data_IF_451418042741
#
_entry.id   IF_451418042741
#
_cell.length_a   1.000
_cell.length_b   1.000
_cell.length_c   1.000
_cell.angle_alpha   90.00
_cell.angle_beta   90.00
_cell.angle_gamma   90.00
#
_symmetry.space_group_name_H-M   'P 1'
#
loop_
_entity.id
_entity.type
_entity.pdbx_description
1 polymer ?
#
# COMPACT_ATOMS: atom_id res chain seq x y z
N UNK A 1 -19.30 18.34 28.47
CA UNK A 1 -18.49 18.61 27.52
C UNK A 1 -19.71 17.14 26.99
N UNK A 2 -20.52 16.91 25.86
CA UNK A 2 -21.44 16.31 25.28
C UNK A 2 -20.10 15.37 24.68
N UNK A 3 -20.18 13.91 25.08
CA UNK A 3 -19.51 12.60 24.52
C UNK A 3 -20.40 12.86 22.62
N UNK A 4 -19.17 13.23 21.38
CA UNK A 4 -20.16 13.31 20.01
C UNK A 4 -19.51 11.04 20.40
N UNK A 5 -21.12 10.92 20.29
CA UNK A 5 -20.82 9.33 19.81
C UNK A 5 -20.84 9.12 18.37
N UNK A 6 -19.01 8.56 18.01
CA UNK A 6 -18.75 8.14 16.78
C UNK A 6 -19.58 7.23 16.33
N UNK A 7 -20.00 6.98 15.31
CA UNK A 7 -20.69 5.66 14.11
C UNK A 7 -20.13 6.12 13.03
N UNK A 8 -20.30 4.05 12.68
CA UNK A 8 -19.44 4.11 11.30
C UNK A 8 -20.58 4.07 10.38
N UNK A 9 -21.68 4.75 10.91
CA UNK A 9 -23.54 5.09 9.99
C UNK A 9 -23.23 6.05 8.89
N UNK A 10 -23.49 5.86 7.73
CA UNK A 10 -23.64 7.09 6.65
C UNK A 10 -21.96 7.00 5.71
N UNK A 11 -20.98 6.13 6.26
CA UNK A 11 -19.85 6.02 5.31
C UNK A 11 -20.38 4.90 4.06
N UNK A 12 -19.48 4.67 2.69
CA UNK A 12 -20.03 3.41 1.98
C UNK A 12 -19.07 3.03 1.93
N UNK A 13 -17.59 3.02 2.22
CA UNK A 13 -15.97 2.50 1.83
C UNK A 13 -15.44 2.60 3.17
N UNK A 14 -15.00 1.62 3.44
CA UNK A 14 -14.04 1.68 4.62
C UNK A 14 -12.60 0.98 3.87
N UNK A 15 -11.49 1.74 3.88
CA UNK A 15 -10.06 1.87 3.38
C UNK A 15 -9.14 1.11 4.46
N UNK A 16 -8.19 0.14 3.94
CA UNK A 16 -7.58 -0.77 4.73
C UNK A 16 -5.98 -0.87 4.78
N UNK A 17 -5.17 -0.36 5.09
CA UNK A 17 -4.01 -0.77 4.91
C UNK A 17 -3.92 -2.21 5.57
N UNK A 18 -2.59 -3.00 4.13
CA UNK A 18 -2.50 -4.47 5.19
C UNK A 18 -1.59 -4.54 6.35
N UNK A 19 -0.32 -4.37 6.31
CA UNK A 19 1.10 -4.74 7.42
C UNK A 19 0.17 -3.66 8.44
N UNK A 20 0.17 -4.07 9.72
CA UNK A 20 0.21 -3.23 11.16
C UNK A 20 -0.60 -2.54 11.25
N UNK A 21 -2.02 -3.02 10.65
CA UNK A 21 -3.16 -2.95 10.38
C UNK A 21 -4.39 -4.00 10.79
N UNK A 22 -4.39 -4.78 9.54
CA UNK A 22 -5.34 -6.16 9.39
C UNK A 22 -4.28 -6.96 9.63
N UNK A 23 -3.03 -7.36 8.81
CA UNK A 23 -2.18 -8.33 8.87
C UNK A 23 -1.50 -8.29 9.95
N UNK A 24 -1.58 -9.56 10.90
CA UNK A 24 -0.39 -9.61 11.56
C UNK A 24 1.45 -10.08 11.13
N UNK A 25 1.88 -10.24 11.86
CA UNK A 25 3.76 -10.39 11.42
C UNK A 25 3.56 -11.70 10.48
N UNK A 26 2.73 -12.77 11.07
CA UNK A 26 2.68 -14.25 10.07
C UNK A 26 2.02 -13.61 8.90
N UNK A 27 1.68 -12.77 8.81
CA UNK A 27 1.07 -12.35 7.08
C UNK A 27 -0.38 -13.00 6.93
N UNK A 28 -1.06 -13.01 8.31
CA UNK A 28 -2.64 -13.56 8.77
C UNK A 28 -3.16 -11.98 9.07
N UNK A 29 -4.37 -12.45 8.50
CA UNK A 29 -5.66 -11.50 9.11
C UNK A 29 -6.43 -12.48 9.81
N UNK A 30 -6.75 -11.92 11.33
CA UNK A 30 -7.16 -12.80 12.79
C UNK A 30 -8.63 -12.63 12.25
N UNK A 31 -9.38 -14.30 12.96
CA UNK A 31 -10.94 -14.48 12.57
C UNK A 31 -11.59 -13.29 12.97
N UNK A 32 -11.58 -12.31 14.14
CA UNK A 32 -12.15 -11.52 14.80
C UNK A 32 -12.11 -10.44 13.51
N UNK A 33 -10.95 -10.26 12.99
CA UNK A 33 -10.79 -9.12 11.77
C UNK A 33 -11.67 -9.45 10.68
N UNK A 34 -11.66 -10.59 10.24
CA UNK A 34 -12.59 -11.40 9.43
C UNK A 34 -13.82 -11.32 9.32
N UNK A 35 -14.39 -11.45 10.65
CA UNK A 35 -16.09 -11.21 11.31
C UNK A 35 -16.17 -9.54 11.40
N UNK A 36 -15.52 -8.56 11.65
CA UNK A 36 -15.67 -7.40 11.72
C UNK A 36 -16.17 -6.59 10.13
N UNK A 37 -14.95 -7.09 9.39
CA UNK A 37 -15.16 -6.56 8.01
C UNK A 37 -16.31 -7.03 7.29
N UNK A 38 -16.93 -8.32 7.40
CA UNK A 38 -18.02 -8.87 7.24
C UNK A 38 -18.96 -8.50 7.94
N UNK A 39 -19.24 -8.18 8.82
CA UNK A 39 -20.02 -7.19 9.71
C UNK A 39 -20.40 -5.81 8.81
N UNK A 40 -18.81 -5.51 7.89
CA UNK A 40 -19.32 -3.63 7.48
C UNK A 40 -19.61 -3.98 6.42
N UNK A 41 -19.41 -5.10 5.75
CA UNK A 41 -20.08 -5.28 4.16
C UNK A 41 -21.50 -5.48 4.62
N UNK A 42 -22.01 -6.40 5.57
CA UNK A 42 -23.56 -6.15 5.81
C UNK A 42 -24.70 -5.36 6.16
N UNK A 43 -23.24 -4.00 6.48
CA UNK A 43 -24.09 -2.81 7.12
C UNK A 43 -23.88 -2.06 5.65
N UNK A 44 -23.26 -2.46 4.43
CA UNK A 44 -23.63 -1.43 3.17
C UNK A 44 -22.27 -0.58 3.14
N UNK A 45 -20.86 -0.98 3.69
CA UNK A 45 -19.48 -0.38 3.93
C UNK A 45 -19.29 -0.97 3.53
N UNK A 46 -18.32 -0.77 1.75
CA UNK A 46 -17.72 -1.57 1.16
C UNK A 46 -16.42 -1.80 1.68
N UNK A 47 -15.71 -2.46 1.91
CA UNK A 47 -13.78 -2.73 2.65
C UNK A 47 -13.23 -2.75 1.28
N UNK A 48 -12.42 -2.57 1.45
CA UNK A 48 -11.13 -1.69 0.13
C UNK A 48 -9.73 -1.83 0.45
N UNK A 49 -9.04 -2.83 0.01
CA UNK A 49 -7.49 -2.65 0.06
C UNK A 49 -6.68 -1.68 -0.29
N UNK A 50 -5.96 -0.76 0.57
CA UNK A 50 -4.54 0.58 0.00
C UNK A 50 -3.75 -0.23 0.91
N UNK A 51 -2.95 -0.90 0.10
CA UNK A 51 -1.36 -1.47 0.13
C UNK A 51 -0.62 -0.70 -0.15
N UNK A 52 0.82 -0.70 0.27
CA UNK A 52 2.36 -0.12 -0.30
C UNK A 52 2.71 -1.98 -0.57
N UNK A 53 2.33 -3.15 0.14
CA UNK A 53 3.09 -4.64 -0.81
C UNK A 53 3.07 -3.85 -2.33
N UNK A 54 3.40 -4.79 -2.94
CA UNK A 54 3.94 -5.22 -4.04
C UNK A 54 3.40 -6.25 -4.26
N UNK A 55 2.78 -6.21 -5.81
CA UNK A 55 1.45 -7.04 -5.87
C UNK A 55 1.96 -8.81 -6.11
N UNK A 56 2.92 -8.68 -6.23
CA UNK A 56 3.71 -10.25 -5.84
C UNK A 56 3.16 -10.52 -4.33
N UNK A 57 3.65 -9.76 -3.62
CA UNK A 57 3.62 -10.11 -2.49
C UNK A 57 2.09 -10.10 -1.97
N UNK A 58 1.22 -9.29 -2.52
CA UNK A 58 -0.40 -9.28 -2.05
C UNK A 58 -0.62 -10.81 -2.47
N UNK A 59 -0.49 -11.40 -4.00
CA UNK A 59 -1.30 -12.06 -4.61
C UNK A 59 -0.37 -13.65 -3.77
N UNK A 60 0.70 -13.57 -3.29
CA UNK A 60 0.75 -14.41 -2.20
C UNK A 60 0.37 -14.85 -1.04
N UNK A 61 -0.03 -13.64 -0.45
CA UNK A 61 -0.88 -13.29 0.98
C UNK A 61 -2.65 -13.56 0.63
N UNK A 62 -3.11 -13.44 -0.76
CA UNK A 62 -4.20 -13.59 -0.85
C UNK A 62 -4.25 -15.11 -1.69
N UNK A 63 -3.63 -16.07 -1.75
CA UNK A 63 -2.99 -17.22 -2.70
C UNK A 63 -4.43 -18.07 -2.36
N UNK A 64 -4.49 -18.24 -0.76
CA UNK A 64 -6.15 -18.34 -1.13
C UNK A 64 -7.12 -17.89 -0.75
N UNK A 65 -7.88 -18.48 -1.78
CA UNK A 65 -9.74 -17.49 -1.60
C UNK A 65 -10.56 -17.51 -0.33
N UNK A 66 -9.60 -17.52 0.50
CA UNK A 66 -10.28 -16.95 1.85
C UNK A 66 -10.64 -16.20 1.90
N UNK A 67 -9.68 -14.97 1.46
CA UNK A 67 -10.11 -13.44 1.36
C UNK A 67 -10.74 -12.52 0.81
N UNK A 68 -10.80 -12.95 -0.28
CA UNK A 68 -11.65 -12.22 -1.20
C UNK A 68 -12.58 -12.11 -1.76
N UNK A 69 -13.44 -12.78 -0.20
CA UNK A 69 -14.92 -12.30 -0.32
C UNK A 69 -14.90 -11.43 1.12
N UNK A 70 -13.82 -10.75 1.77
CA UNK A 70 -13.54 -9.88 2.40
C UNK A 70 -13.93 -8.43 1.61
N UNK A 71 -12.92 -7.99 0.82
CA UNK A 71 -13.07 -7.11 0.67
C UNK A 71 -13.43 -6.66 -1.22
N UNK A 72 -13.52 -5.64 -1.89
CA UNK A 72 -13.53 -5.56 -2.96
C UNK A 72 -12.63 -5.79 -4.22
N UNK A 73 -13.03 -6.51 -5.05
CA UNK A 73 -12.01 -7.19 -5.89
C UNK A 73 -10.92 -6.22 -6.67
N UNK A 74 -11.57 -5.18 -6.81
CA UNK A 74 -9.92 -4.28 -7.10
C UNK A 74 -9.23 -3.86 -6.15
N UNK A 75 -7.89 -3.74 -5.96
CA UNK A 75 -7.06 -2.96 -4.65
C UNK A 75 -5.98 -2.17 -5.13
N UNK A 76 -5.96 -1.05 -4.44
CA UNK A 76 -4.92 -0.21 -4.46
C UNK A 76 -3.68 -1.31 -3.65
N UNK A 77 -2.66 -1.08 -4.73
CA UNK A 77 -1.24 -1.57 -4.04
C UNK A 77 0.11 -0.52 -5.07
N UNK A 78 1.28 -0.94 -4.58
CA UNK A 78 2.40 -0.08 -4.65
C UNK A 78 2.01 1.24 -4.44
N UNK A 79 1.76 1.23 -2.90
CA UNK A 79 1.54 2.74 -2.27
C UNK A 79 0.85 3.37 -3.05
N UNK A 80 -0.39 2.90 -3.83
CA UNK A 80 -1.37 3.86 -4.40
C UNK A 80 -1.26 3.79 -6.51
N UNK A 81 0.14 3.20 -6.79
CA UNK A 81 0.50 3.36 -7.93
C UNK A 81 -0.43 2.66 -8.86
N UNK A 82 -0.87 1.33 -8.50
CA UNK A 82 -1.15 0.28 -8.93
C UNK A 82 -2.55 -0.38 -8.85
N UNK A 83 -3.55 -0.20 -9.43
CA UNK A 83 -5.08 -0.91 -9.45
C UNK A 83 -4.80 -2.32 -10.17
N UNK A 84 -4.88 -3.21 -9.36
CA UNK A 84 -5.36 -4.71 -9.34
C UNK A 84 -6.82 -5.14 -9.42
N UNK A 85 -6.86 -5.95 -10.89
CA UNK A 85 -8.63 -6.77 -10.38
C UNK A 85 -8.24 -7.90 -11.37
N UNK A 86 -8.55 -9.20 -10.88
CA UNK A 86 -8.23 -10.65 -11.56
C UNK A 86 -7.60 -10.36 -12.80
N UNK A 87 -6.08 -10.20 -12.85
CA UNK A 87 -5.03 -9.98 -13.86
C UNK A 87 -5.47 -8.79 -14.47
N UNK A 88 -6.05 -7.79 -14.44
CA UNK A 88 -6.62 -5.82 -15.15
C UNK A 88 -5.24 -5.23 -14.12
N UNK A 89 -4.33 -4.65 -14.76
CA UNK A 89 -3.46 -3.84 -13.99
C UNK A 89 -4.13 -2.65 -14.46
N UNK A 90 -4.05 -1.52 -13.78
CA UNK A 90 -4.19 -0.13 -14.22
C UNK A 90 -2.58 0.93 -13.44
N UNK A 91 -2.32 1.23 -14.07
CA UNK A 91 -0.62 2.16 -13.60
C UNK A 91 -1.07 3.33 -13.56
N UNK A 92 -1.34 4.26 -12.47
CA UNK A 92 -2.15 5.96 -12.20
C UNK A 92 -0.40 6.57 -12.94
N UNK A 93 0.60 6.06 -12.47
CA UNK A 93 1.98 7.49 -13.10
C UNK A 93 2.71 6.43 -13.39
N UNK A 94 3.59 6.37 -14.73
CA UNK A 94 5.05 6.16 -14.66
C UNK A 94 5.76 6.63 -14.62
N UNK A 95 7.40 5.89 -15.14
CA UNK A 95 8.16 6.79 -14.57
C UNK A 95 8.96 6.89 -16.38
N UNK A 96 9.04 7.89 -16.31
CA UNK A 96 9.71 8.39 -17.43
C UNK A 96 11.24 7.75 -18.06
N UNK A 97 10.82 7.40 -19.29
CA UNK A 97 12.40 6.18 -19.52
C UNK A 97 13.48 7.19 -20.02
N UNK A 98 13.37 8.74 -20.56
CA UNK A 98 14.97 9.11 -20.36
C UNK A 98 15.66 9.00 -19.02
N UNK A 99 14.85 9.59 -18.12
CA UNK A 99 14.78 9.73 -16.67
C UNK A 99 15.69 8.29 -16.30
N UNK A 100 14.87 7.08 -16.47
CA UNK A 100 15.43 5.66 -15.77
C UNK A 100 16.52 5.57 -16.81
N UNK A 101 16.96 5.43 -17.82
CA UNK A 101 18.16 5.25 -18.49
C UNK A 101 19.42 5.84 -18.33
N UNK A 102 18.99 7.33 -18.01
CA UNK A 102 19.86 8.20 -17.54
C UNK A 102 20.52 7.56 -15.86
N UNK A 103 19.35 6.98 -15.04
CA UNK A 103 19.94 6.53 -13.84
C UNK A 103 20.61 5.67 -13.99
N UNK A 104 20.06 4.53 -14.71
CA UNK A 104 20.39 2.56 -14.83
C UNK A 104 22.04 3.31 -15.57
N UNK A 105 22.35 3.64 -16.67
CA UNK A 105 23.49 3.84 -16.95
C UNK A 105 25.01 4.47 -16.40
N UNK A 106 24.62 5.63 -15.54
CA UNK A 106 25.23 6.32 -14.28
C UNK A 106 25.49 5.21 -13.41
N UNK A 107 24.55 4.43 -12.96
CA UNK A 107 25.22 3.34 -11.82
C UNK A 107 25.10 2.03 -11.89
N UNK A 108 24.54 1.58 -13.24
CA UNK A 108 24.77 0.09 -13.32
C UNK A 108 26.37 -0.71 -13.35
N UNK A 109 27.28 0.40 -12.96
CA UNK A 109 28.68 -0.33 -12.78
C UNK A 109 28.63 -0.55 -11.30
N UNK A 110 27.79 0.48 -10.24
CA UNK A 110 27.61 0.36 -9.04
C UNK A 110 26.76 -0.42 -8.14
N UNK A 111 25.81 -0.61 -8.91
CA UNK A 111 24.52 -1.02 -8.17
C UNK A 111 24.05 -2.03 -9.51
N UNK A 112 23.12 -3.01 -8.53
CA UNK A 112 22.08 -3.71 -8.99
C UNK A 112 20.96 -3.09 -9.24
N UNK A 113 19.96 -3.64 -10.19
CA UNK A 113 18.40 -2.60 -10.38
C UNK A 113 17.62 -4.27 -10.88
N UNK A 114 16.54 -3.32 -10.02
CA UNK A 114 15.03 -4.07 -10.16
C UNK A 114 14.01 -3.23 -10.53
N UNK A 115 13.10 -3.57 -11.58
CA UNK A 115 12.11 -3.04 -11.81
C UNK A 115 10.77 -3.19 -12.09
N UNK A 116 9.59 -2.35 -11.67
CA UNK A 116 8.22 -3.07 -11.89
C UNK A 116 7.81 -2.63 -13.48
N UNK A 117 7.37 -3.35 -13.81
CA UNK A 117 6.78 -3.30 -15.57
C UNK A 117 5.52 -3.65 -16.03
N UNK A 118 4.48 -3.03 -15.88
CA UNK A 118 2.82 -3.91 -16.32
C UNK A 118 2.81 -4.59 -15.02
N UNK A 119 3.23 -4.45 -13.69
CA UNK A 119 2.70 -5.17 -12.51
C UNK A 119 4.14 -6.04 -12.30
N UNK A 120 4.86 -6.71 -13.76
CA UNK A 120 5.84 -7.58 -13.48
C UNK A 120 7.21 -7.10 -12.84
N UNK A 121 7.49 -8.26 -12.50
CA UNK A 121 9.23 -7.96 -11.71
C UNK A 121 10.27 -7.98 -12.24
N UNK A 122 11.09 -7.31 -12.69
CA UNK A 122 12.01 -8.05 -13.60
C UNK A 122 13.88 -7.06 -13.07
N UNK A 123 14.61 -8.26 -13.37
CA UNK A 123 15.72 -7.66 -12.59
C UNK A 123 16.71 -8.26 -13.31
N UNK A 124 17.74 -6.99 -13.88
CA UNK A 124 19.31 -7.03 -14.40
C UNK A 124 19.32 -8.16 -14.37
N UNK A 125 20.18 -8.68 -12.92
CA UNK A 125 20.99 -9.61 -12.97
C UNK A 125 20.50 -11.20 -11.54
N UNK A 126 21.09 -11.64 -11.81
CA UNK A 126 20.62 -12.91 -10.51
C UNK A 126 20.95 -12.59 -8.94
N UNK A 127 21.93 -11.52 -9.22
CA UNK A 127 22.25 -10.71 -7.83
C UNK A 127 20.83 -9.94 -7.21
N UNK A 128 20.73 -8.97 -8.31
CA UNK A 128 19.29 -8.27 -8.21
C UNK A 128 18.34 -9.13 -7.64
N UNK A 129 17.56 -10.11 -8.01
CA UNK A 129 16.70 -10.77 -7.86
C UNK A 129 16.45 -11.13 -6.61
N UNK A 130 17.94 -11.50 -6.43
CA UNK A 130 17.99 -12.24 -4.48
C UNK A 130 18.03 -11.21 -3.87
N UNK A 131 18.43 -10.15 -3.35
CA UNK A 131 18.59 -9.09 -2.86
C UNK A 131 16.66 -8.67 -3.03
N UNK A 132 16.16 -8.53 -3.80
CA UNK A 132 14.68 -7.94 -4.25
C UNK A 132 14.18 -8.91 -3.51
N UNK A 133 14.46 -10.51 -3.89
CA UNK A 133 13.31 -11.25 -3.24
C UNK A 133 13.41 -11.62 -1.63
N UNK A 134 14.82 -11.27 -1.47
CA UNK A 134 14.97 -11.36 0.41
C UNK A 134 13.95 -9.90 0.98
N UNK A 135 14.57 -8.80 0.32
CA UNK A 135 13.50 -7.60 0.71
C UNK A 135 12.06 -7.62 0.80
N UNK A 136 11.02 -8.18 -0.24
CA UNK A 136 9.79 -8.34 -0.02
C UNK A 136 9.59 -9.78 -0.03
N UNK A 137 10.07 -10.18 0.57
CA UNK A 137 9.66 -11.83 0.90
C UNK A 137 9.38 -12.48 -0.20
N UNK A 138 9.51 -12.27 -1.26
CA UNK A 138 8.67 -12.72 -2.93
C UNK A 138 9.33 -14.38 -3.03
N UNK A 139 9.27 -15.04 -4.03
CA UNK A 139 9.71 -16.10 -4.61
C UNK A 139 10.48 -15.49 -5.57
N UNK A 140 11.61 -16.27 -6.38
CA UNK A 140 12.60 -15.67 -7.07
C UNK A 140 11.97 -16.46 -8.24
N UNK A 141 11.45 -17.48 -8.10
CA UNK A 141 10.51 -17.49 -9.54
C UNK A 141 9.61 -16.53 -10.10
N UNK A 142 9.13 -15.76 -8.91
CA UNK A 142 8.01 -14.54 -9.77
C UNK A 142 8.93 -13.54 -10.09
N UNK A 143 10.45 -13.66 -10.18
CA UNK A 143 11.43 -12.66 -10.92
C UNK A 143 11.85 -13.03 -11.97
N UNK A 144 11.75 -12.10 -13.21
CA UNK A 144 12.33 -12.35 -14.30
C UNK A 144 13.83 -11.97 -14.20
N UNK A 145 14.36 -12.67 -14.76
CA UNK A 145 15.90 -11.66 -15.04
C UNK A 145 16.02 -11.90 -16.25
N UNK A 146 16.24 -10.63 -17.25
CA UNK A 146 16.61 -9.84 -18.43
C UNK A 146 17.59 -8.73 -17.90
N UNK A 147 18.40 -8.93 -19.44
CA UNK A 147 18.25 -7.41 -19.94
C UNK A 147 17.47 -6.28 -19.87
N UNK A 148 17.28 -4.95 -19.43
CA UNK A 148 16.10 -4.00 -20.04
C UNK A 148 15.98 -3.89 -21.09
N UNK A 149 17.15 -3.69 -21.79
CA UNK A 149 17.64 -3.39 -23.55
C UNK A 149 16.71 -4.58 -24.13
N UNK A 150 16.20 -5.51 -23.81
CA UNK A 150 15.69 -6.70 -24.37
C UNK A 150 13.87 -6.53 -23.57
N UNK A 151 13.63 -5.37 -23.27
CA UNK A 151 12.39 -5.43 -21.95
C UNK A 151 11.55 -4.33 -22.92
N UNK A 152 10.15 -4.23 -23.32
CA UNK A 152 9.47 -3.01 -23.64
C UNK A 152 9.10 -2.53 -21.92
N UNK A 153 9.75 -1.09 -21.85
CA UNK A 153 9.61 -1.00 -20.46
C UNK A 153 8.32 0.29 -20.59
N UNK A 154 6.95 0.36 -21.38
CA UNK A 154 6.26 1.24 -21.59
C UNK A 154 5.87 1.75 -20.30
N UNK A 155 5.32 0.34 -19.43
CA UNK A 155 4.61 0.21 -17.91
C UNK A 155 5.73 0.64 -16.69
N UNK A 156 6.48 0.81 -17.23
CA UNK A 156 7.68 1.36 -15.94
C UNK A 156 6.47 2.02 -14.79
N UNK A 157 6.85 1.31 -13.41
CA UNK A 157 5.92 1.75 -12.22
C UNK A 157 7.10 2.00 -11.03
N UNK A 158 8.30 1.16 -10.79
CA UNK A 158 8.73 0.83 -10.06
C UNK A 158 10.27 0.88 -9.96
N UNK A 159 11.47 1.49 -9.70
CA UNK A 159 12.56 0.70 -9.83
C UNK A 159 13.09 1.24 -8.41
N UNK A 160 14.63 -0.16 -8.50
CA UNK A 160 14.18 -1.01 -7.14
C UNK A 160 16.06 -0.34 -7.52
N UNK A 161 17.25 0.01 -6.71
CA UNK A 161 18.32 0.50 -6.74
C UNK A 161 19.13 -0.21 -5.66
N UNK A 162 20.09 -1.13 -5.41
CA UNK A 162 20.67 -2.53 -4.87
C UNK A 162 21.87 -1.71 -5.16
N UNK A 163 23.01 -1.09 -4.18
CA UNK A 163 24.39 -1.28 -4.22
C UNK A 163 25.03 -2.11 -4.13
N UNK A 164 26.22 -2.60 -4.88
CA UNK A 164 27.24 -3.73 -5.17
C UNK A 164 27.85 -3.73 -4.41
N UNK A 165 28.28 -2.55 -3.51
CA UNK A 165 29.18 -2.10 -2.38
C UNK A 165 28.21 -1.98 -1.01
N UNK A 166 28.13 -2.48 -0.27
CA UNK A 166 27.23 -2.15 0.74
C UNK A 166 27.70 -0.76 1.73
N UNK A 167 29.20 -0.50 1.64
CA UNK A 167 29.56 0.28 2.54
C UNK A 167 29.45 1.71 0.95
N UNK A 168 29.49 1.83 0.57
CA UNK A 168 29.62 2.56 -0.91
C UNK A 168 27.95 3.41 -0.93
N UNK A 169 27.89 4.37 -0.43
CA UNK A 169 26.66 5.27 -0.50
C UNK A 169 26.21 6.02 -1.77
N UNK A 170 25.16 5.17 -2.49
CA UNK A 170 24.83 6.06 -3.72
C UNK A 170 24.12 7.25 -3.45
N UNK A 171 25.12 8.53 -3.58
CA UNK A 171 24.14 9.53 -3.45
C UNK A 171 23.05 9.93 -4.48
N UNK A 172 21.87 9.81 -4.43
CA UNK A 172 20.57 10.12 -5.29
C UNK A 172 20.15 11.23 -5.28
N UNK A 173 21.13 12.64 -5.65
CA UNK A 173 20.62 13.94 -5.97
C UNK A 173 19.94 14.46 -6.51
N UNK A 174 18.53 14.96 -6.75
CA UNK A 174 17.90 15.50 -7.80
C UNK A 174 16.66 14.48 -8.18
N UNK A 175 16.01 14.43 -8.14
CA UNK A 175 14.38 13.48 -8.72
C UNK A 175 13.15 14.27 -8.11
N UNK A 176 12.72 15.65 -7.74
CA UNK A 176 12.11 16.18 -7.52
C UNK A 176 10.27 15.64 -8.11
N UNK A 177 10.70 14.93 -9.14
CA UNK A 177 9.30 14.66 -9.66
C UNK A 177 9.21 13.42 -8.98
N UNK A 178 10.00 12.00 -8.62
CA UNK A 178 9.87 11.48 -7.88
C UNK A 178 9.66 11.02 -6.46
N UNK A 179 9.15 10.03 -5.76
CA UNK A 179 9.80 9.54 -4.65
C UNK A 179 11.05 9.01 -4.33
N UNK A 180 11.48 9.44 -3.69
CA UNK A 180 13.12 8.21 -3.05
C UNK A 180 12.69 8.05 -1.53
N UNK A 181 12.14 6.38 -1.20
CA UNK A 181 12.66 6.04 -0.33
C UNK A 181 13.23 4.93 -0.04
N UNK A 182 14.59 4.89 1.37
CA UNK A 182 15.10 4.23 1.47
C UNK A 182 15.10 3.29 1.87
N UNK A 183 15.64 1.94 1.48
CA UNK A 183 15.28 0.47 1.56
C UNK A 183 16.29 0.16 3.21
N UNK A 184 15.81 0.11 4.10
CA UNK A 184 16.12 -0.78 5.37
C UNK A 184 17.05 -1.99 5.06
N UNK A 185 18.07 -2.00 5.55
CA UNK A 185 19.18 -3.24 5.36
C UNK A 185 20.06 -3.01 4.06
N UNK A 186 20.31 -2.11 3.27
CA UNK A 186 20.94 -2.97 2.08
C UNK A 186 21.57 -1.19 1.75
N UNK A 187 21.88 -0.33 1.97
CA UNK A 187 21.46 0.78 1.52
C UNK A 187 20.92 1.31 0.25
N UNK A 188 20.01 0.47 0.01
CA UNK A 188 19.15 0.33 -1.30
C UNK A 188 18.09 1.39 -0.93
N UNK A 189 17.65 1.67 -2.08
CA UNK A 189 16.32 2.72 -2.44
C UNK A 189 15.55 2.18 -3.23
N UNK A 190 14.22 2.71 -3.49
CA UNK A 190 13.43 2.56 -4.07
C UNK A 190 12.89 4.13 -4.48
N UNK A 191 12.35 3.86 -6.37
CA UNK A 191 12.19 5.27 -6.87
C UNK A 191 10.75 5.11 -7.20
N UNK A 192 9.84 5.77 -7.27
CA UNK A 192 8.37 6.06 -7.95
C UNK A 192 7.91 7.05 -7.99
N UNK A 193 7.06 7.08 -9.28
CA UNK A 193 6.16 8.16 -8.92
C UNK A 193 5.69 8.93 -7.96
N UNK A 194 5.45 10.80 -8.11
CA UNK A 194 4.69 11.26 -6.74
C UNK A 194 3.12 10.55 -6.80
N UNK A 195 2.98 9.31 -6.24
CA UNK A 195 1.64 8.80 -6.12
C UNK A 195 1.64 8.34 -4.66
N UNK A 196 0.15 7.98 -4.20
CA UNK A 196 0.12 7.73 -2.66
C UNK A 196 -1.14 7.06 -2.68
N UNK A 197 -1.48 6.50 -1.65
CA UNK A 197 -2.95 5.33 -1.42
C UNK A 197 -3.78 6.40 -1.24
N UNK A 198 -3.71 7.78 -1.10
CA UNK A 198 -5.32 8.28 -1.63
C UNK A 198 -5.62 8.58 -3.03
N UNK A 199 -4.69 8.82 -3.87
CA UNK A 199 -4.41 8.90 -5.40
C UNK A 199 -5.26 7.44 -5.89
N UNK A 200 -4.58 6.48 -5.83
CA UNK A 200 -4.89 5.68 -5.99
C UNK A 200 -6.88 4.87 -5.25
N UNK A 201 -6.71 5.01 -4.10
CA UNK A 201 -8.63 5.36 -3.73
C UNK A 201 -9.06 6.08 -4.68
N UNK A 202 -8.75 7.53 -5.18
CA UNK A 202 -9.72 8.29 -5.89
C UNK A 202 -10.04 7.69 -6.91
N UNK A 203 -8.66 7.17 -7.73
CA UNK A 203 -8.97 6.31 -8.90
C UNK A 203 -9.87 5.23 -8.80
N UNK A 204 -10.01 4.27 -7.90
CA UNK A 204 -10.70 3.33 -7.32
C UNK A 204 -12.48 3.62 -7.69
N UNK A 205 -12.82 4.55 -7.36
CA UNK A 205 -13.84 5.01 -6.15
C UNK A 205 -14.46 5.84 -7.61
N UNK A 206 -13.46 6.20 -8.71
CA UNK A 206 -14.11 7.31 -9.35
C UNK A 206 -13.96 5.82 -10.58
N UNK A 207 -13.67 5.02 -11.36
CA UNK A 207 -13.46 3.90 -11.68
C UNK A 207 -15.11 2.82 -11.46
N UNK A 208 -15.24 2.94 -10.15
CA UNK A 208 -16.09 1.62 -9.69
C UNK A 208 -17.15 2.33 -8.95
N UNK A 209 -17.02 2.91 -8.73
CA UNK A 209 -18.32 3.62 -7.92
C UNK A 209 -18.74 5.43 -8.02
N UNK A 210 -17.94 5.39 -9.25
CA UNK A 210 -18.40 6.87 -9.89
C UNK A 210 -18.68 7.91 -8.34
N UNK A 211 -17.71 8.02 -7.71
CA UNK A 211 -17.45 8.97 -6.51
C UNK A 211 -16.04 9.60 -6.40
N UNK A 212 -15.84 10.86 -6.59
CA UNK A 212 -14.70 12.06 -7.47
C UNK A 212 -14.07 12.25 -5.81
N UNK A 213 -14.23 11.86 -4.81
CA UNK A 213 -13.35 12.12 -3.61
C UNK A 213 -13.56 11.39 -2.63
N UNK A 214 -12.98 11.51 -1.30
CA UNK A 214 -13.03 10.31 -0.42
C UNK A 214 -13.86 10.43 0.74
N UNK A 215 -15.28 11.99 0.53
CA UNK A 215 -15.71 12.16 1.47
C UNK A 215 -16.93 10.84 2.03
N UNK A 216 -16.90 10.08 1.85
CA UNK A 216 -17.61 8.88 2.36
C UNK A 216 -16.86 7.36 2.45
N UNK A 217 -15.64 8.26 2.88
CA UNK A 217 -14.52 7.02 3.25
C UNK A 217 -13.37 7.10 4.60
N UNK A 218 -14.21 6.04 5.10
CA UNK A 218 -13.07 5.68 6.58
C UNK A 218 -11.78 5.09 6.14
N UNK A 219 -10.81 5.40 6.89
CA UNK A 219 -9.61 4.93 6.49
C UNK A 219 -8.91 4.44 7.68
N UNK A 220 -8.03 3.20 7.92
CA UNK A 220 -7.40 2.22 8.49
C UNK A 220 -5.94 2.79 8.24
N UNK A 221 -5.11 2.61 9.03
CA UNK A 221 -3.54 2.75 8.55
C UNK A 221 -2.42 2.89 9.89
N UNK A 222 -1.65 2.76 9.55
CA UNK A 222 -0.30 2.23 11.05
C UNK A 222 0.93 2.88 10.18
N UNK A 223 1.05 3.09 9.15
CA UNK A 223 2.67 3.69 8.31
C UNK A 223 2.33 5.27 8.15
N UNK A 224 4.09 5.70 7.56
CA UNK A 224 4.22 7.01 7.19
C UNK A 224 3.25 6.73 5.85
N UNK A 225 3.21 6.03 4.88
CA UNK A 225 2.48 5.68 3.54
C UNK A 225 1.13 5.41 4.06
N UNK A 226 0.42 6.04 5.32
CA UNK A 226 -0.77 5.95 5.37
C UNK A 226 -0.95 7.45 5.26
N UNK A 227 -0.47 8.46 5.74
CA UNK A 227 -0.44 9.91 5.79
C UNK A 227 -1.28 10.24 5.04
N UNK A 228 -1.28 10.13 4.00
CA UNK A 228 -2.17 11.05 2.79
C UNK A 228 -3.26 10.30 2.83
N UNK A 229 -3.97 8.86 2.65
CA UNK A 229 -4.54 8.43 3.02
C UNK A 229 -5.73 8.63 4.15
N UNK A 230 -5.20 8.38 5.17
CA UNK A 230 -5.64 8.96 6.88
C UNK A 230 -5.91 10.16 6.64
N UNK A 231 -5.43 11.24 6.35
CA UNK A 231 -5.58 12.81 6.15
C UNK A 231 -6.75 13.47 5.03
N UNK A 232 -7.13 12.43 3.82
CA UNK A 232 -7.54 13.09 2.71
C UNK A 232 -8.94 11.95 3.08
N UNK A 233 -9.22 11.03 3.88
CA UNK A 233 -10.19 10.31 4.03
C UNK A 233 -11.24 10.91 4.71
N UNK A 234 -13.00 11.22 4.38
CA UNK A 234 -13.56 11.88 5.39
C UNK A 234 -12.95 11.41 7.18
N UNK A 235 -12.91 10.55 7.57
CA UNK A 235 -12.26 10.21 8.90
C UNK A 235 -10.83 9.19 8.68
N UNK A 236 -10.04 9.50 9.01
CA UNK A 236 -8.47 8.72 8.84
C UNK A 236 -8.34 8.16 10.54
N UNK A 237 -8.27 6.84 10.71
CA UNK A 237 -8.12 6.22 11.99
C UNK A 237 -6.63 5.55 11.78
N UNK A 238 -5.80 5.88 12.58
CA UNK A 238 -4.27 5.57 13.19
C UNK A 238 -5.07 4.46 14.26
N UNK A 239 -4.27 2.95 13.57
CA UNK A 239 -4.65 2.36 14.86
C UNK A 239 -3.56 1.83 16.11
N UNK A 240 -3.59 0.84 16.49
CA UNK A 240 -3.05 0.88 17.87
C UNK A 240 -1.65 0.23 17.13
N UNK A 241 -0.10 0.81 17.93
CA UNK A 241 0.71 0.86 17.62
C UNK A 241 1.27 1.89 16.18
N UNK A 242 0.36 2.45 16.10
CA UNK A 242 1.18 3.06 14.73
C UNK A 242 2.28 4.39 15.06
N UNK A 243 3.06 4.09 13.51
CA UNK A 243 3.82 5.84 13.34
C UNK A 243 3.55 6.55 13.69
N UNK A 244 4.13 8.09 14.53
CA UNK A 244 3.93 9.20 14.80
C UNK A 244 2.97 9.43 13.96
N UNK A 245 4.01 9.82 12.75
CA UNK A 245 3.22 10.57 11.30
C UNK A 245 2.12 10.15 11.16
N UNK A 246 1.28 8.63 11.41
CA UNK A 246 -0.05 8.26 10.90
C UNK A 246 -1.04 8.70 12.40
N UNK A 247 -0.34 8.86 13.56
CA UNK A 247 -0.79 9.39 14.58
C UNK A 247 -1.19 10.81 14.43
N UNK A 248 0.00 12.01 13.76
CA UNK A 248 -0.37 13.33 13.88
C UNK A 248 -1.28 13.86 12.93
N UNK A 249 -1.44 12.92 11.54
CA UNK A 249 -2.53 13.39 10.69
C UNK A 249 -3.48 12.51 10.49
N UNK A 250 -4.12 11.51 11.09
CA UNK A 250 -5.37 10.68 11.63
C UNK A 250 -6.27 11.71 12.56
N UNK A 251 -7.57 11.59 12.10
CA UNK A 251 -8.82 11.99 12.76
C UNK A 251 -9.04 11.37 13.80
N UNK A 252 -8.56 10.09 14.17
CA UNK A 252 -8.70 9.60 15.30
C UNK A 252 -7.44 8.65 15.90
N UNK A 253 -6.80 8.02 16.87
CA UNK A 253 -5.87 7.15 17.30
C UNK A 253 -6.76 6.42 17.98
N UNK A 254 -6.32 4.96 17.85
CA UNK A 254 -7.31 3.77 18.87
C UNK A 254 -6.18 2.97 19.38
N UNK A 255 -6.59 2.80 20.99
CA UNK A 255 -5.51 2.04 21.28
C UNK A 255 -6.33 0.74 21.75
N UNK A 256 -7.20 0.13 21.22
CA UNK A 256 -8.10 -0.73 21.39
C UNK A 256 -7.87 -1.65 19.81
N UNK A 257 -7.96 -2.72 19.68
CA UNK A 257 -8.07 -3.70 18.51
C UNK A 257 -9.16 -3.54 17.44
N UNK A 258 -8.91 -3.32 16.03
CA UNK A 258 -9.37 -2.68 15.16
C UNK A 258 -11.20 -3.63 15.06
N UNK A 259 -10.82 -4.58 15.29
CA UNK A 259 -12.24 -5.25 15.13
C UNK A 259 -13.17 -5.23 16.34
N UNK A 260 -12.41 -4.88 17.25
CA UNK A 260 -13.67 -3.97 19.00
C UNK A 260 -13.58 -2.80 17.99
N UNK A 261 -13.25 -1.63 17.93
CA UNK A 261 -13.40 -0.72 16.95
C UNK A 261 -15.00 -0.60 16.40
N UNK A 262 -14.28 -1.31 14.99
CA UNK A 262 -15.47 -1.36 14.13
C UNK A 262 -16.61 -2.32 14.76
N UNK A 263 -16.73 -2.98 15.50
CA UNK A 263 -18.08 -3.58 16.06
C UNK A 263 -18.61 -2.49 17.36
N UNK A 264 -17.81 -1.64 17.82
CA UNK A 264 -18.35 -0.84 19.24
C UNK A 264 -19.12 0.25 17.85
N UNK A 265 -18.51 0.63 16.47
CA UNK A 265 -19.24 1.72 16.25
C UNK A 265 -19.73 0.93 14.86
N UNK A 266 -20.70 0.48 14.74
CA UNK A 266 -21.67 -0.09 14.02
C UNK A 266 -22.91 -0.53 14.56
N UNK A 267 -22.89 -0.76 15.76
CA UNK A 267 -24.05 -1.09 16.40
C UNK A 267 -24.90 0.06 16.66
N UNK A 268 -26.46 -0.01 16.50
CA UNK A 268 -27.21 1.46 16.77
C UNK A 268 -27.02 1.71 18.48
N UNK A 269 -26.51 2.76 18.54
CA UNK A 269 -26.85 3.43 20.08
C UNK A 269 -26.53 2.66 21.48
N UNK A 270 -25.98 1.73 21.38
CA UNK A 270 -25.96 1.56 23.18
C UNK A 270 -24.44 1.95 23.18
N UNK A 271 -24.19 3.00 24.60
CA UNK A 271 -23.30 2.94 25.10
C UNK A 271 -21.73 3.06 24.44
N UNK A 272 -21.40 4.56 24.85
CA UNK A 272 -20.16 5.25 24.15
C UNK A 272 -18.94 4.77 24.82
N UNK A 273 -18.14 4.16 23.62
CA UNK A 273 -17.27 4.11 23.94
C UNK A 273 -15.90 5.19 24.00
N UNK A 274 -14.94 5.38 25.10
CA UNK A 274 -13.77 6.80 25.50
C UNK A 274 -12.83 6.57 24.03
N UNK A 275 -13.18 7.70 23.50
CA UNK A 275 -12.29 8.04 22.19
C UNK A 275 -11.47 9.33 23.31
N UNK A 276 -10.36 8.49 23.01
CA UNK A 276 -9.02 9.70 24.25
C UNK A 276 -8.27 10.59 22.50
N UNK A 277 -9.00 11.72 22.59
CA UNK A 277 -8.25 12.53 21.62
C UNK A 277 -7.03 13.04 22.34
#
# INVERSE_FOLDING_TARGET
MKKETFTLKGFKFAAFDLDGTIVNERGEISQNIEKAILKLRKSGITPIIATGRVLQSYKNLFSSNRYNKLFHNKIVCHDGNILYEEGKITILKKIDLDFFWSIFYSLKSSADFVVINNGECFAETKSAALKYSMVYRINRSQIIVKSFDEINLNGLSNVYVFPKDKDKQISINYFSNYNVKPISYLNAFKITPNVNKADGLIKLLATDFHEKNLEKVIAFGDGENDVQMLNNCAIGIAVQNSHPAAINCSTYSINIPIEKFIEENLVEGTDSTEIRV
#
